data_IF_446236228765
#
_entry.id   IF_446236228765
#
_cell.length_a   1.000
_cell.length_b   1.000
_cell.length_c   1.000
_cell.angle_alpha   90.00
_cell.angle_beta   90.00
_cell.angle_gamma   90.00
#
_symmetry.space_group_name_H-M   'P 1'
#
loop_
_entity.id
_entity.type
_entity.pdbx_description
1 polymer ?
#
# COMPACT_ATOMS: atom_id res chain seq x y z
N UNK A 1 -13.21 -9.35 -43.59
CA UNK A 1 -11.51 -8.93 -44.58
C UNK A 1 -10.73 -8.68 -43.36
N UNK A 2 -9.80 -8.18 -44.08
CA UNK A 2 -8.35 -7.94 -42.78
C UNK A 2 -9.03 -6.60 -42.04
N UNK A 3 -9.61 -5.81 -42.14
CA UNK A 3 -9.88 -5.24 -41.62
C UNK A 3 -10.79 -5.24 -40.43
N UNK A 4 -12.10 -6.02 -40.63
CA UNK A 4 -12.95 -6.70 -39.52
C UNK A 4 -11.61 -7.46 -38.65
N UNK A 5 -10.46 -7.97 -39.10
CA UNK A 5 -10.45 -8.80 -37.88
C UNK A 5 -9.51 -7.54 -36.97
N UNK A 6 -8.72 -7.06 -37.74
CA UNK A 6 -8.16 -5.54 -37.25
C UNK A 6 -9.01 -5.03 -36.15
N UNK A 7 -10.16 -4.23 -36.56
CA UNK A 7 -11.65 -4.21 -35.46
C UNK A 7 -11.88 -4.71 -33.84
N UNK A 8 -11.76 -6.07 -34.79
CA UNK A 8 -11.76 -7.14 -33.57
C UNK A 8 -10.65 -7.01 -32.65
N UNK A 9 -9.18 -6.73 -32.48
CA UNK A 9 -7.84 -7.15 -32.20
C UNK A 9 -7.94 -5.71 -31.63
N UNK A 10 -8.57 -4.47 -32.56
CA UNK A 10 -8.75 -3.46 -31.27
C UNK A 10 -9.66 -3.58 -30.55
N UNK A 11 -11.00 -3.60 -30.62
CA UNK A 11 -11.77 -3.96 -29.60
C UNK A 11 -11.55 -4.75 -28.00
N UNK A 12 -10.71 -5.93 -28.69
CA UNK A 12 -9.80 -6.55 -27.35
C UNK A 12 -8.60 -5.97 -26.88
N UNK A 13 -7.88 -4.70 -27.48
CA UNK A 13 -6.49 -4.45 -26.88
C UNK A 13 -5.62 -5.83 -27.51
N UNK A 14 -5.84 -6.00 -28.40
CA UNK A 14 -4.63 -7.36 -28.44
C UNK A 14 -3.58 -6.63 -29.89
N UNK A 15 -4.03 -5.28 -30.23
CA UNK A 15 -2.93 -4.77 -31.30
C UNK A 15 -1.97 -4.23 -30.08
N UNK A 16 -2.58 -3.71 -29.30
CA UNK A 16 -1.38 -3.01 -28.59
C UNK A 16 -0.27 -4.04 -27.93
N UNK A 17 -0.44 -5.01 -27.97
CA UNK A 17 0.24 -6.27 -27.59
C UNK A 17 1.05 -7.05 -28.68
N UNK A 18 0.38 -7.42 -29.66
CA UNK A 18 0.68 -7.94 -31.31
C UNK A 18 1.17 -7.14 -32.25
N UNK A 19 2.31 -7.53 -32.98
CA UNK A 19 2.32 -6.21 -34.05
C UNK A 19 1.48 -7.43 -35.40
N UNK A 20 1.23 -6.07 -35.87
CA UNK A 20 0.33 -6.77 -37.04
C UNK A 20 1.01 -6.07 -38.89
N UNK A 21 1.21 -6.96 -39.19
CA UNK A 21 1.73 -6.48 -40.94
C UNK A 21 0.57 -7.02 -41.73
N UNK A 22 -0.13 -5.83 -42.32
CA UNK A 22 -0.96 -6.12 -43.30
C UNK A 22 -0.30 -6.35 -44.64
N UNK A 23 -0.56 -7.31 -45.39
CA UNK A 23 -0.47 -7.92 -46.70
C UNK A 23 -1.67 -7.55 -47.82
N UNK A 24 -1.41 -6.37 -48.89
CA UNK A 24 -2.67 -6.87 -49.63
C UNK A 24 -2.22 -6.06 -51.12
N UNK A 25 -3.13 -6.67 -52.23
CA UNK A 25 -2.59 -5.58 -53.55
C UNK A 25 -3.31 -4.67 -53.52
N UNK A 26 -4.56 -3.92 -52.75
CA UNK A 26 -4.77 -2.72 -52.73
C UNK A 26 -3.78 -1.39 -52.36
N UNK A 27 -3.35 -0.58 -52.61
CA UNK A 27 -1.97 0.22 -52.13
C UNK A 27 -2.60 2.18 -52.37
N UNK A 28 -4.19 1.72 -52.71
CA UNK A 28 -4.15 3.30 -52.38
C UNK A 28 -4.28 4.50 -51.55
N UNK A 29 -3.61 5.58 -51.40
CA UNK A 29 -3.50 5.96 -49.76
C UNK A 29 -4.60 6.00 -48.79
N UNK A 30 -6.21 6.05 -49.29
CA UNK A 30 -6.95 5.66 -48.30
C UNK A 30 -6.86 4.83 -47.43
N UNK A 31 -6.85 3.25 -48.26
CA UNK A 31 -6.36 2.12 -47.79
C UNK A 31 -5.34 2.09 -46.82
N UNK A 32 -4.24 2.67 -47.06
CA UNK A 32 -2.69 2.29 -46.05
C UNK A 32 -3.21 3.10 -45.14
N UNK A 33 -3.98 4.47 -45.09
CA UNK A 33 -4.02 5.31 -43.66
C UNK A 33 -4.53 4.57 -43.19
N UNK A 34 -5.90 4.09 -43.57
CA UNK A 34 -6.76 3.85 -42.57
C UNK A 34 -6.26 2.33 -41.80
N UNK A 35 -5.42 1.28 -42.14
CA UNK A 35 -4.76 0.28 -41.65
C UNK A 35 -3.44 0.21 -40.58
N UNK A 36 -3.24 2.06 -40.79
CA UNK A 36 -2.20 2.67 -39.81
C UNK A 36 -3.19 3.19 -39.01
N UNK A 37 -4.29 4.17 -39.48
CA UNK A 37 -5.15 4.55 -38.07
C UNK A 37 -6.06 3.56 -36.75
N UNK A 38 -5.91 2.29 -38.02
CA UNK A 38 -6.54 1.03 -37.07
C UNK A 38 -5.24 -0.17 -36.18
N UNK A 39 -3.98 0.49 -36.42
CA UNK A 39 -3.04 0.27 -35.07
C UNK A 39 -1.82 -1.21 -35.75
N UNK A 40 -1.97 -0.61 -37.45
CA UNK A 40 -0.91 -1.93 -37.78
C UNK A 40 0.21 -1.15 -38.11
N UNK A 41 1.35 -2.13 -37.61
CA UNK A 41 2.84 -1.96 -37.41
C UNK A 41 3.05 -1.70 -38.83
N UNK A 42 2.54 -2.56 -40.03
CA UNK A 42 3.29 -2.12 -40.58
C UNK A 42 2.53 -2.33 -42.56
N UNK A 43 2.50 -2.06 -43.52
CA UNK A 43 1.97 -2.53 -44.44
C UNK A 43 2.74 -2.47 -45.46
N UNK A 44 2.07 -3.93 -46.36
CA UNK A 44 3.27 -4.14 -47.57
C UNK A 44 2.05 -4.33 -48.92
N UNK A 45 2.52 -3.84 -49.55
CA UNK A 45 1.54 -3.50 -51.10
C UNK A 45 2.40 -4.63 -51.82
N UNK A 46 1.47 -5.44 -52.64
CA UNK A 46 1.65 -6.69 -53.89
C UNK A 46 2.04 -6.07 -55.08
N UNK A 47 2.87 -6.07 -55.68
CA UNK A 47 3.83 -7.14 -55.40
C UNK A 47 4.75 -7.22 -54.92
N UNK A 48 5.57 -8.10 -53.89
CA UNK A 48 6.84 -7.74 -52.89
C UNK A 48 7.87 -8.23 -53.55
N UNK A 49 8.95 -8.03 -52.80
CA UNK A 49 10.29 -8.80 -52.86
C UNK A 49 10.26 -9.07 -51.68
N UNK A 50 10.29 -11.02 -51.57
CA UNK A 50 10.41 -11.88 -50.61
C UNK A 50 11.77 -11.14 -49.05
N UNK A 51 12.62 -10.74 -49.90
CA UNK A 51 13.64 -10.22 -48.90
C UNK A 51 13.30 -9.39 -48.23
N UNK A 52 13.57 -7.97 -48.74
CA UNK A 52 11.88 -7.06 -48.38
C UNK A 52 11.55 -7.24 -46.95
N UNK A 53 10.06 -8.32 -47.12
CA UNK A 53 9.33 -8.57 -46.63
C UNK A 53 9.84 -9.74 -44.88
N UNK A 54 11.14 -10.31 -45.44
CA UNK A 54 11.38 -10.98 -44.50
C UNK A 54 11.99 -10.58 -43.52
N UNK A 55 12.89 -8.78 -44.43
CA UNK A 55 13.97 -7.95 -43.31
C UNK A 55 12.76 -7.05 -42.46
N UNK A 56 11.53 -6.98 -43.26
CA UNK A 56 10.18 -5.93 -42.06
C UNK A 56 9.58 -6.72 -41.57
N UNK A 57 9.35 -8.14 -41.32
CA UNK A 57 8.84 -8.91 -40.24
C UNK A 57 9.83 -9.38 -39.01
N UNK A 58 11.41 -9.24 -39.85
CA UNK A 58 11.98 -9.62 -38.30
C UNK A 58 12.65 -8.41 -37.73
N UNK A 59 12.85 -6.92 -38.33
CA UNK A 59 12.33 -5.83 -37.55
C UNK A 59 11.55 -5.67 -36.62
N UNK A 60 10.57 -6.00 -37.36
CA UNK A 60 9.11 -6.05 -36.23
C UNK A 60 9.32 -6.41 -35.55
N UNK A 61 9.39 -7.82 -35.25
CA UNK A 61 9.59 -8.92 -34.31
C UNK A 61 10.82 -8.99 -33.55
N UNK A 62 11.85 -8.10 -33.72
CA UNK A 62 13.00 -7.92 -32.77
C UNK A 62 12.93 -6.50 -32.20
N UNK A 63 12.26 -5.52 -32.88
CA UNK A 63 11.33 -4.50 -32.45
C UNK A 63 10.41 -4.62 -31.09
N UNK A 64 9.42 -5.32 -31.41
CA UNK A 64 8.75 -5.88 -30.35
C UNK A 64 9.34 -6.52 -28.95
N UNK A 65 9.84 -7.87 -29.60
CA UNK A 65 10.52 -8.42 -28.53
C UNK A 65 11.46 -7.37 -27.29
N UNK A 66 12.51 -6.48 -28.06
CA UNK A 66 12.51 -5.45 -27.64
C UNK A 66 11.98 -4.26 -26.42
N UNK A 67 11.08 -4.53 -26.64
CA UNK A 67 9.95 -3.56 -26.31
C UNK A 67 9.51 -4.80 -24.87
N UNK A 68 9.09 -5.66 -25.36
CA UNK A 68 8.12 -6.61 -24.09
C UNK A 68 9.37 -6.67 -23.24
N UNK A 69 10.33 -6.87 -23.78
CA UNK A 69 11.49 -7.58 -22.34
C UNK A 69 12.19 -5.64 -21.62
N UNK A 70 12.08 -4.53 -22.20
CA UNK A 70 12.06 -3.64 -21.26
C UNK A 70 10.93 -3.10 -20.56
N UNK A 71 9.82 -3.54 -20.50
CA UNK A 71 8.47 -3.47 -19.66
C UNK A 71 8.85 -4.61 -18.76
N UNK A 72 8.88 -5.74 -18.99
CA UNK A 72 9.36 -6.73 -17.83
C UNK A 72 10.29 -5.81 -16.98
N UNK A 73 11.52 -5.64 -17.22
CA UNK A 73 12.79 -5.05 -16.68
C UNK A 73 12.65 -4.45 -15.88
N UNK A 74 11.92 -2.67 -16.60
CA UNK A 74 10.98 -2.05 -15.79
C UNK A 74 10.33 -2.79 -14.48
N UNK A 75 9.17 -3.14 -14.46
CA UNK A 75 8.50 -3.69 -13.72
C UNK A 75 8.96 -4.17 -12.64
N UNK A 76 10.12 -5.43 -12.88
CA UNK A 76 10.74 -6.37 -11.82
C UNK A 76 11.72 -5.11 -11.03
N UNK A 77 12.50 -3.89 -11.80
CA UNK A 77 13.30 -2.86 -11.13
C UNK A 77 11.89 -2.20 -10.39
N UNK A 78 10.82 -1.50 -10.11
CA UNK A 78 9.69 -1.02 -9.77
C UNK A 78 9.25 -2.36 -8.41
N UNK A 79 9.18 -3.58 -8.78
CA UNK A 79 9.00 -4.48 -7.79
C UNK A 79 9.87 -4.33 -6.50
N UNK A 80 11.28 -4.72 -6.84
CA UNK A 80 12.48 -4.69 -6.51
C UNK A 80 12.79 -3.29 -4.98
N UNK A 81 12.54 -2.14 -6.13
CA UNK A 81 12.84 -0.86 -5.03
C UNK A 81 11.54 -0.67 -4.18
N UNK A 82 10.40 -1.12 -4.50
CA UNK A 82 9.23 -1.00 -3.53
C UNK A 82 9.29 -2.23 -2.28
N UNK A 83 9.79 -3.31 -2.34
CA UNK A 83 10.43 -4.07 -1.75
C UNK A 83 11.81 -3.68 -0.87
N UNK A 84 12.60 -3.42 -1.81
CA UNK A 84 13.94 -2.48 -0.70
C UNK A 84 13.55 -1.52 0.19
N UNK A 85 12.58 -0.73 -0.36
CA UNK A 85 11.53 0.46 0.60
C UNK A 85 11.33 0.05 1.49
N UNK A 86 10.05 -0.66 1.49
CA UNK A 86 9.76 -1.50 2.45
C UNK A 86 10.47 -1.90 3.36
N UNK A 87 11.58 -3.30 3.57
CA UNK A 87 12.25 -3.48 4.26
C UNK A 87 13.02 -2.47 4.97
N UNK A 88 13.62 -1.35 4.59
CA UNK A 88 14.53 -0.46 5.17
C UNK A 88 13.10 0.38 6.13
N UNK A 89 12.37 0.61 5.77
CA UNK A 89 11.64 1.20 7.11
C UNK A 89 10.96 0.55 7.99
N UNK A 90 11.32 -1.01 7.54
CA UNK A 90 10.45 -1.63 8.60
C UNK A 90 11.72 -2.33 9.30
N UNK A 91 13.14 -1.85 8.80
CA UNK A 91 14.27 -2.36 9.41
C UNK A 91 14.74 -1.11 10.45
N UNK A 92 14.52 0.41 10.28
CA UNK A 92 14.19 1.47 11.15
C UNK A 92 13.61 1.32 12.56
N UNK A 93 11.67 0.72 11.97
CA UNK A 93 10.96 0.67 12.91
C UNK A 93 11.39 -0.62 14.05
N UNK A 94 11.86 -1.63 13.81
CA UNK A 94 12.44 -2.69 14.48
C UNK A 94 13.73 -1.74 15.49
N UNK A 95 14.59 -1.49 15.20
CA UNK A 95 15.20 -0.67 15.33
C UNK A 95 14.24 0.26 16.85
N UNK A 96 13.35 1.03 16.83
CA UNK A 96 12.98 1.58 17.72
C UNK A 96 12.06 1.29 18.90
N UNK A 97 11.62 -0.22 17.83
CA UNK A 97 10.73 -1.05 18.85
C UNK A 97 11.94 -2.01 19.79
N UNK A 98 12.54 -2.53 19.68
CA UNK A 98 14.15 -3.00 19.95
C UNK A 98 14.39 -2.83 21.66
N UNK A 99 13.80 -0.96 21.32
CA UNK A 99 14.49 -0.56 22.65
C UNK A 99 13.17 -0.66 23.48
N UNK A 100 12.24 -1.06 23.06
CA UNK A 100 10.96 -0.76 23.88
C UNK A 100 10.42 -2.44 24.64
N UNK A 101 11.87 -3.64 23.96
CA UNK A 101 11.25 -4.56 24.24
C UNK A 101 10.52 -5.53 23.66
N UNK A 102 10.09 -5.03 22.67
CA UNK A 102 9.10 -5.32 21.69
C UNK A 102 9.46 -6.88 20.82
N UNK A 103 9.14 -7.28 20.40
CA UNK A 103 9.24 -8.09 19.15
C UNK A 103 9.36 -7.03 18.34
N UNK A 104 10.70 -8.00 16.93
CA UNK A 104 10.13 -7.01 16.11
C UNK A 104 9.22 -7.73 14.40
N UNK A 105 8.78 -8.55 15.22
CA UNK A 105 7.67 -9.33 14.61
C UNK A 105 5.76 -8.30 14.78
N UNK A 106 6.38 -7.52 15.49
CA UNK A 106 4.91 -6.20 15.87
C UNK A 106 4.69 -5.38 14.24
N UNK A 107 6.19 -4.96 13.96
CA UNK A 107 6.19 -4.27 12.45
C UNK A 107 5.46 -4.71 11.83
N UNK A 108 5.89 -5.82 11.63
CA UNK A 108 5.44 -6.83 10.17
C UNK A 108 3.85 -7.64 10.20
N UNK A 109 3.11 -7.44 11.64
CA UNK A 109 2.03 -7.83 12.08
C UNK A 109 0.86 -6.77 11.42
N UNK A 110 1.37 -5.65 12.36
CA UNK A 110 0.81 -4.48 12.16
C UNK A 110 0.96 -3.89 10.17
N UNK A 111 1.71 -4.42 9.44
CA UNK A 111 2.03 -3.79 8.01
C UNK A 111 0.86 -4.78 7.50
N UNK A 112 0.69 -6.30 7.64
CA UNK A 112 0.00 -7.48 7.08
C UNK A 112 -1.56 -6.78 7.76
N UNK A 113 -1.84 -6.86 8.67
CA UNK A 113 -3.22 -5.83 9.29
C UNK A 113 -3.60 -5.28 9.07
N UNK A 114 -2.58 -4.00 8.38
CA UNK A 114 -3.43 -2.68 7.75
C UNK A 114 -3.68 -2.94 6.74
N UNK A 115 -2.97 -3.85 5.18
CA UNK A 115 -2.97 -4.46 4.36
C UNK A 115 -4.48 -5.14 4.24
N UNK A 116 -4.76 -5.62 5.03
CA UNK A 116 -5.82 -6.79 4.80
C UNK A 116 -6.63 -5.99 5.43
N UNK A 117 -6.94 -5.09 6.54
CA UNK A 117 -8.27 -4.50 6.50
C UNK A 117 -8.68 -3.47 5.14
N UNK A 118 -7.37 -2.12 4.61
CA UNK A 118 -7.40 -1.96 4.01
C UNK A 118 -7.92 -2.31 2.44
N UNK A 119 -7.40 -3.95 1.89
CA UNK A 119 -8.42 -4.40 0.93
C UNK A 119 -9.48 -4.94 1.08
N UNK A 120 -9.99 -5.19 2.43
CA UNK A 120 -12.20 -5.09 2.97
C UNK A 120 -12.39 -3.93 2.91
N UNK A 121 -11.85 -2.72 3.09
CA UNK A 121 -12.13 -1.42 3.18
C UNK A 121 -12.55 -1.24 1.92
N UNK A 122 -11.77 -1.44 0.87
CA UNK A 122 -12.02 -1.19 -0.98
C UNK A 122 -13.33 -1.81 -1.12
N UNK A 123 -13.54 -2.93 -0.77
CA UNK A 123 -14.60 -4.02 -1.46
C UNK A 123 -15.74 -3.42 -1.00
N UNK A 124 -15.91 -2.79 0.16
CA UNK A 124 -17.17 -2.40 0.58
C UNK A 124 -17.27 -0.98 0.82
N UNK A 125 -16.62 -0.34 0.22
CA UNK A 125 -17.06 1.22 0.34
C UNK A 125 -15.77 1.81 -0.79
N UNK A 126 -16.80 2.87 -1.79
CA UNK A 126 -15.20 4.43 -2.45
C UNK A 126 -15.40 5.27 -1.43
N UNK A 127 -15.92 5.66 -0.28
CA UNK A 127 -15.95 6.44 0.44
C UNK A 127 -15.02 7.49 0.49
N UNK A 128 -13.84 6.41 1.00
CA UNK A 128 -12.21 7.12 0.91
C UNK A 128 -11.76 6.99 -0.01
N UNK A 129 -12.11 6.96 -1.21
CA UNK A 129 -11.28 7.04 -2.52
C UNK A 129 -9.70 6.37 -2.74
N UNK A 130 -9.45 5.60 -1.70
CA UNK A 130 -8.77 4.83 -1.79
C UNK A 130 -7.91 3.89 -2.98
N UNK A 131 -6.72 4.65 -3.95
CA UNK A 131 -6.18 4.18 -5.02
C UNK A 131 -5.13 2.87 -4.18
N UNK A 132 -4.60 2.19 -5.34
CA UNK A 132 -3.18 1.23 -5.02
C UNK A 132 -2.29 1.58 -4.44
N UNK A 133 -1.94 3.29 -4.74
CA UNK A 133 -0.97 3.90 -4.03
C UNK A 133 -0.99 4.02 -2.83
N UNK A 134 -2.38 4.87 -2.31
CA UNK A 134 -2.55 5.13 -1.29
C UNK A 134 -2.66 4.15 -0.28
N UNK A 135 -3.30 3.03 -0.79
CA UNK A 135 -3.00 1.73 -0.07
C UNK A 135 -1.88 1.14 0.35
N UNK A 136 -1.38 0.94 -0.58
CA UNK A 136 0.38 1.32 -0.48
C UNK A 136 0.97 1.94 0.52
N UNK A 137 1.09 3.32 0.42
CA UNK A 137 1.85 4.57 1.35
C UNK A 137 1.19 3.68 2.62
N UNK A 138 -0.12 3.87 2.90
CA UNK A 138 -0.50 3.38 4.72
C UNK A 138 -0.09 2.57 4.88
N UNK A 139 -0.04 1.19 4.24
CA UNK A 139 0.29 0.26 4.72
C UNK A 139 2.47 0.28 5.27
N UNK A 140 3.32 0.72 3.89
CA UNK A 140 4.64 1.11 4.58
C UNK A 140 4.52 2.11 5.76
N UNK A 141 3.76 2.96 5.44
CA UNK A 141 3.87 4.06 6.84
C UNK A 141 3.43 4.12 7.82
N UNK A 142 2.37 2.63 8.42
CA UNK A 142 1.96 2.25 9.03
C UNK A 142 2.84 1.38 10.09
N UNK A 143 4.21 1.07 9.88
CA UNK A 143 5.57 1.04 10.55
C UNK A 143 6.25 1.90 11.34
N UNK A 144 5.91 3.26 10.70
CA UNK A 144 6.72 4.50 11.62
C UNK A 144 5.54 4.68 12.72
N UNK A 145 4.29 4.51 12.77
CA UNK A 145 2.97 4.90 13.79
C UNK A 145 4.02 5.38 15.33
N UNK A 146 5.13 4.24 15.63
CA UNK A 146 5.96 4.28 17.10
C UNK A 146 7.45 5.22 16.61
N UNK A 147 7.40 5.41 16.36
CA UNK A 147 9.09 6.35 15.85
C UNK A 147 9.11 6.98 16.87
N UNK A 148 8.43 7.94 17.35
CA UNK A 148 8.43 9.06 18.57
C UNK A 148 8.60 8.71 19.92
N UNK A 149 8.58 7.38 19.74
CA UNK A 149 9.08 6.32 20.99
C UNK A 149 10.86 6.45 21.57
N UNK A 150 11.21 7.26 20.21
CA UNK A 150 12.52 7.24 20.34
C UNK A 150 13.23 8.77 21.22
N UNK A 151 11.92 9.72 21.45
CA UNK A 151 12.03 10.33 22.35
C UNK A 151 11.58 10.09 23.50
N UNK A 152 11.49 9.14 24.12
CA UNK A 152 10.65 8.80 25.34
C UNK A 152 12.14 8.34 26.21
N UNK A 153 11.79 8.85 27.44
CA UNK A 153 12.84 8.35 28.44
C UNK A 153 12.68 6.31 28.78
N UNK A 154 14.20 5.93 28.73
CA UNK A 154 14.24 4.30 29.17
C UNK A 154 13.33 3.69 30.40
N UNK A 155 13.63 4.97 31.15
CA UNK A 155 12.90 4.80 32.76
C UNK A 155 11.54 4.61 32.33
N UNK A 156 10.64 5.31 32.01
CA UNK A 156 9.61 5.20 31.35
C UNK A 156 9.03 4.32 30.67
N UNK A 157 9.25 4.34 29.58
CA UNK A 157 9.26 3.68 28.38
C UNK A 157 9.68 2.12 28.70
N UNK A 158 10.60 1.48 29.52
CA UNK A 158 11.05 0.32 29.85
C UNK A 158 10.62 -0.03 31.27
N UNK A 159 10.14 0.68 32.17
CA UNK A 159 9.57 0.59 33.77
C UNK A 159 8.76 -1.00 33.85
N UNK A 160 9.08 -1.15 34.88
CA UNK A 160 8.89 -2.60 35.64
C UNK A 160 7.44 -2.30 36.44
N UNK A 161 6.24 -2.16 35.16
CA UNK A 161 5.19 -2.04 36.34
C UNK A 161 3.88 -0.97 35.89
N UNK A 162 2.84 -0.74 36.40
CA UNK A 162 2.00 0.32 36.07
C UNK A 162 2.51 1.33 35.80
N UNK A 163 2.32 2.46 34.48
CA UNK A 163 2.77 3.65 34.66
C UNK A 163 2.27 4.43 35.74
N UNK A 164 2.67 5.97 36.50
CA UNK A 164 1.44 6.74 36.99
C UNK A 164 1.01 7.15 36.04
N UNK A 165 -0.04 8.27 36.47
CA UNK A 165 -0.88 9.24 35.48
C UNK A 165 0.14 10.47 34.53
N UNK A 166 1.54 10.79 35.49
CA UNK A 166 2.41 11.35 34.78
C UNK A 166 3.19 11.11 33.96
N UNK A 167 3.86 10.04 34.25
CA UNK A 167 4.43 9.00 33.10
C UNK A 167 3.98 8.54 32.11
N UNK A 168 2.49 8.27 31.97
CA UNK A 168 1.51 7.89 30.78
C UNK A 168 1.14 9.36 30.01
N UNK A 169 1.12 10.38 30.74
CA UNK A 169 1.25 11.75 30.00
C UNK A 169 2.49 11.97 29.35
N UNK A 170 3.41 11.78 29.92
CA UNK A 170 4.82 11.50 28.91
C UNK A 170 5.16 10.26 27.85
N UNK A 171 4.33 9.00 27.99
CA UNK A 171 4.52 8.14 26.66
C UNK A 171 3.67 9.01 26.10
N UNK A 172 2.62 9.69 26.12
CA UNK A 172 1.60 9.80 24.74
C UNK A 172 2.10 10.73 24.00
N UNK A 173 2.86 11.62 24.59
CA UNK A 173 3.97 12.67 23.93
C UNK A 173 4.58 12.06 22.63
N UNK A 174 4.84 9.87 22.29
CA UNK A 174 5.56 10.38 21.15
C UNK A 174 5.13 10.26 19.79
N UNK A 175 3.43 10.21 19.99
CA UNK A 175 2.72 10.95 18.92
C UNK A 175 3.39 12.21 18.45
N UNK A 176 3.26 13.00 19.08
CA UNK A 176 3.67 14.23 18.80
C UNK A 176 5.40 14.76 18.25
N UNK A 177 5.89 13.73 19.74
CA UNK A 177 7.37 13.68 18.62
C UNK A 177 7.76 13.19 17.27
N UNK A 178 7.26 11.95 16.89
CA UNK A 178 7.14 11.12 15.57
C UNK A 178 6.53 12.22 14.14
N UNK A 179 5.82 12.45 15.08
CA UNK A 179 4.75 13.66 13.87
C UNK A 179 6.01 14.56 13.92
N UNK A 180 6.72 15.55 14.66
CA UNK A 180 7.30 16.43 14.67
C UNK A 180 9.03 15.84 14.05
N UNK A 181 9.47 14.97 14.33
CA UNK A 181 10.18 14.40 13.31
C UNK A 181 10.36 14.49 12.09
N UNK A 182 8.94 14.04 11.23
CA UNK A 182 8.42 14.04 10.10
C UNK A 182 8.19 15.03 9.32
N UNK A 183 7.85 16.36 10.27
CA UNK A 183 7.55 17.43 9.69
C UNK A 183 8.95 18.44 9.42
N UNK A 184 9.69 18.22 10.62
CA UNK A 184 11.36 18.54 10.60
C UNK A 184 12.12 17.99 9.42
N UNK A 185 11.65 17.59 8.49
CA UNK A 185 12.40 17.01 7.18
C UNK A 185 12.25 17.69 6.00
N UNK A 186 12.65 18.97 6.31
CA UNK A 186 11.89 19.54 5.24
C UNK A 186 12.33 19.68 3.65
N UNK A 187 13.24 18.87 3.21
CA UNK A 187 13.76 18.15 2.41
C UNK A 187 12.45 17.64 1.61
N UNK A 188 11.78 16.91 2.44
CA UNK A 188 11.18 15.41 2.03
C UNK A 188 9.48 15.63 2.81
N UNK A 189 9.45 16.91 3.73
CA UNK A 189 8.09 16.91 4.28
C UNK A 189 6.55 17.16 3.55
N UNK A 190 6.99 17.05 2.49
CA UNK A 190 6.12 17.26 0.65
C UNK A 190 5.70 15.90 0.35
N UNK A 191 6.73 15.23 0.46
CA UNK A 191 6.50 13.33 -0.09
C UNK A 191 5.08 12.66 0.38
N UNK A 192 4.63 12.08 -0.55
CA UNK A 192 3.86 11.33 0.05
C UNK A 192 3.39 10.40 1.04
N UNK A 193 4.70 9.66 0.94
CA UNK A 193 5.33 8.83 2.69
C UNK A 193 5.19 9.60 3.60
N UNK A 194 5.71 10.93 3.50
CA UNK A 194 6.43 11.54 4.73
C UNK A 194 4.96 11.89 5.40
N UNK A 195 3.97 12.38 4.80
CA UNK A 195 2.35 13.15 4.92
C UNK A 195 1.66 11.75 5.53
N UNK A 196 1.84 10.86 5.02
CA UNK A 196 0.87 9.70 5.44
C UNK A 196 1.44 9.35 6.91
N UNK A 197 2.72 9.18 7.14
CA UNK A 197 3.68 8.43 8.08
C UNK A 197 3.18 9.52 9.24
N UNK A 198 3.59 10.73 8.81
CA UNK A 198 2.84 12.14 9.73
C UNK A 198 1.56 11.91 10.43
N UNK A 199 0.64 11.73 9.43
CA UNK A 199 -0.54 11.35 10.05
C UNK A 199 -1.03 10.39 10.94
N UNK A 200 -0.15 8.83 10.72
CA UNK A 200 -0.45 8.00 11.48
C UNK A 200 0.47 8.24 12.53
N UNK A 201 1.85 8.80 12.71
CA UNK A 201 1.96 8.82 14.15
C UNK A 201 1.32 9.87 14.81
N UNK A 202 0.59 11.08 14.25
CA UNK A 202 0.30 11.68 15.42
C UNK A 202 -1.07 11.03 15.64
N UNK A 203 -2.16 10.27 14.77
CA UNK A 203 -3.11 10.05 15.15
C UNK A 203 -4.22 8.48 15.41
N UNK A 204 -2.96 7.65 15.28
CA UNK A 204 -3.40 6.52 15.87
C UNK A 204 -3.56 6.32 16.82
N UNK A 205 -3.19 6.85 18.05
CA UNK A 205 -4.39 6.80 19.11
C UNK A 205 -5.28 7.38 19.65
N UNK A 206 -5.62 8.46 18.23
CA UNK A 206 -7.17 8.66 18.44
C UNK A 206 -8.12 7.76 17.98
N UNK A 207 -9.36 7.66 19.38
CA UNK A 207 -10.79 7.30 19.03
C UNK A 207 -11.83 7.91 18.75
N UNK A 208 -12.59 7.03 17.32
CA UNK A 208 -13.63 7.27 16.67
C UNK A 208 -14.84 8.21 17.53
N UNK A 209 -15.08 7.92 19.34
CA UNK A 209 -15.80 8.68 19.97
C UNK A 209 -14.80 9.84 20.76
N UNK A 210 -14.01 10.79 20.09
CA UNK A 210 -13.48 11.66 20.63
C UNK A 210 -12.32 11.43 21.53
N UNK A 211 -12.35 10.39 22.50
CA UNK A 211 -11.66 10.10 23.56
C UNK A 211 -10.24 10.12 23.68
N UNK A 212 -9.54 10.20 22.08
CA UNK A 212 -8.26 9.62 22.07
C UNK A 212 -7.07 10.78 22.04
N UNK A 213 -6.20 10.64 22.03
CA UNK A 213 -4.82 11.75 21.76
C UNK A 213 -4.39 11.93 20.37
N UNK A 214 -3.54 12.88 20.18
CA UNK A 214 -2.75 13.98 20.92
C UNK A 214 -4.42 15.16 21.11
N UNK A 215 -5.20 15.45 19.92
CA UNK A 215 -6.22 16.19 19.31
C UNK A 215 -7.24 16.29 19.80
N UNK A 216 -7.70 15.18 20.19
CA UNK A 216 -9.11 14.51 20.38
C UNK A 216 -10.12 14.36 19.37
N UNK A 217 -9.43 14.44 18.22
CA UNK A 217 -10.43 14.05 16.73
C UNK A 217 -11.85 13.09 16.77
N UNK A 218 -12.46 13.19 16.13
CA UNK A 218 -14.09 12.54 16.50
C UNK A 218 -14.63 12.19 15.26
N UNK A 219 -14.70 10.46 14.57
CA UNK A 219 -15.00 10.29 13.87
C UNK A 219 -14.47 10.72 12.16
N UNK A 220 -14.60 10.74 11.41
CA UNK A 220 -14.29 10.91 9.71
C UNK A 220 -13.01 11.87 10.13
N UNK A 221 -13.72 13.21 11.31
CA UNK A 221 -11.78 13.94 11.30
C UNK A 221 -11.02 13.05 11.34
N UNK A 222 -9.98 12.20 12.17
CA UNK A 222 -9.46 11.02 11.86
C UNK A 222 -9.01 10.52 10.50
N UNK A 223 -8.03 10.83 10.13
CA UNK A 223 -7.46 10.35 9.25
C UNK A 223 -7.73 8.91 8.41
N UNK A 224 -8.85 8.34 7.73
CA UNK A 224 -8.39 6.73 7.77
C UNK A 224 -7.77 5.91 7.57
N UNK A 225 -6.27 6.36 7.43
CA UNK A 225 -4.99 5.61 7.53
C UNK A 225 -4.87 5.69 9.19
N UNK A 226 -5.14 6.76 9.73
CA UNK A 226 -4.62 6.53 11.02
C UNK A 226 -5.83 5.44 12.18
N UNK A 227 -6.83 5.56 11.45
CA UNK A 227 -8.27 4.66 11.94
C UNK A 227 -7.84 3.50 11.65
N UNK A 228 -7.35 2.85 10.44
CA UNK A 228 -6.61 1.40 10.37
C UNK A 228 -5.87 0.99 10.84
N UNK A 229 -4.65 1.51 10.91
CA UNK A 229 -3.36 1.68 11.85
C UNK A 229 -3.88 1.31 13.64
N UNK A 230 -4.64 2.12 13.84
CA UNK A 230 -5.11 1.98 15.23
C UNK A 230 -5.50 0.74 15.83
N UNK A 231 -6.93 -0.15 14.93
CA UNK A 231 -7.26 -1.14 14.89
C UNK A 231 -6.26 -2.37 14.73
N UNK A 232 -5.35 -1.98 14.18
CA UNK A 232 -4.59 -3.08 13.45
C UNK A 232 -3.34 -3.23 14.92
N UNK A 233 -2.83 -1.99 15.30
CA UNK A 233 -1.99 -1.73 16.57
C UNK A 233 -2.50 -2.40 17.84
N UNK A 234 -4.23 -2.16 17.96
CA UNK A 234 -4.62 -2.64 19.29
C UNK A 234 -5.07 -4.33 19.16
N UNK A 235 -5.19 -4.57 17.78
CA UNK A 235 -5.39 -6.30 17.40
C UNK A 235 -3.85 -6.76 17.93
N UNK A 236 -2.56 -6.47 17.32
CA UNK A 236 -1.70 -6.86 17.62
C UNK A 236 -1.31 -6.84 18.80
N UNK A 237 -1.54 -5.48 19.81
CA UNK A 237 -1.22 -5.52 21.54
C UNK A 237 -1.99 -6.65 22.18
N UNK A 238 -3.07 -7.08 21.63
CA UNK A 238 -3.73 -8.03 22.26
C UNK A 238 -3.58 -9.93 22.26
N UNK A 239 -3.12 -9.69 20.82
CA UNK A 239 -2.82 -10.89 20.52
C UNK A 239 -1.34 -11.48 20.11
N UNK A 240 -0.59 -10.42 21.09
CA UNK A 240 1.06 -10.32 21.13
C UNK A 240 1.50 -10.82 22.45
N UNK A 241 2.31 -11.98 22.99
CA UNK A 241 3.16 -11.46 24.22
C UNK A 241 4.17 -10.31 24.37
N UNK A 242 3.51 -9.67 25.76
CA UNK A 242 4.61 -8.21 25.87
C UNK A 242 5.28 -8.72 27.19
N UNK A 243 6.35 -7.90 27.55
CA UNK A 243 7.20 -8.52 29.11
C UNK A 243 6.25 -8.53 30.29
N UNK A 244 4.97 -7.91 30.01
CA UNK A 244 4.34 -7.67 31.50
C UNK A 244 2.85 -8.35 31.48
N UNK A 245 2.65 -9.00 30.19
CA UNK A 245 1.47 -9.31 29.30
C UNK A 245 1.45 -10.60 28.55
N UNK A 246 0.65 -11.42 29.39
CA UNK A 246 0.34 -13.05 27.83
C UNK A 246 -0.83 -12.52 27.08
N UNK A 247 -0.44 -13.34 25.68
CA UNK A 247 -1.35 -12.97 24.77
C UNK A 247 -2.66 -13.24 24.99
N UNK A 248 -3.91 -12.63 24.56
CA UNK A 248 -5.06 -13.22 24.54
C UNK A 248 -4.70 -14.18 23.22
N UNK A 249 -6.10 -15.18 23.33
CA UNK A 249 -6.60 -15.68 21.95
C UNK A 249 -7.34 -14.97 21.04
N UNK A 250 -7.19 -15.50 20.30
CA UNK A 250 -7.51 -14.33 19.02
C UNK A 250 -9.17 -14.36 19.17
N UNK A 251 -10.17 -15.33 19.85
CA UNK A 251 -11.51 -15.05 20.14
C UNK A 251 -11.91 -13.84 20.81
N UNK A 252 -11.01 -13.77 22.04
CA UNK A 252 -10.93 -12.99 23.03
C UNK A 252 -10.52 -11.54 22.66
N UNK A 253 -9.24 -11.49 22.28
CA UNK A 253 -9.47 -10.28 21.43
C UNK A 253 -10.35 -9.20 20.23
N UNK A 254 -10.57 -10.08 19.57
CA UNK A 254 -12.01 -9.58 19.10
C UNK A 254 -13.15 -9.41 19.50
N UNK A 255 -13.73 -10.07 20.86
CA UNK A 255 -14.51 -10.06 22.06
C UNK A 255 -14.41 -8.69 22.19
N UNK A 256 -13.22 -8.44 23.03
CA UNK A 256 -12.82 -7.17 23.24
C UNK A 256 -13.11 -6.24 22.77
N UNK A 257 -12.51 -6.03 21.69
CA UNK A 257 -12.43 -5.17 20.67
C UNK A 257 -13.73 -4.31 19.96
N UNK A 258 -14.86 -5.16 19.81
CA UNK A 258 -16.33 -5.57 19.42
C UNK A 258 -17.16 -4.90 20.95
N UNK A 259 -16.61 -5.27 21.96
CA UNK A 259 -17.28 -4.95 22.86
C UNK A 259 -16.67 -3.21 23.45
N UNK A 260 -15.68 -2.89 22.65
CA UNK A 260 -15.33 -1.58 22.98
C UNK A 260 -14.55 -1.35 24.37
N UNK A 261 -14.05 -2.24 24.55
CA UNK A 261 -12.80 -2.48 25.89
C UNK A 261 -11.79 -1.84 25.57
N UNK A 262 -11.38 -1.90 24.42
CA UNK A 262 -10.18 -1.44 24.04
C UNK A 262 -10.05 0.06 23.24
N UNK A 263 -11.08 0.40 23.31
CA UNK A 263 -11.65 1.98 22.64
C UNK A 263 -12.86 1.29 21.70
N UNK A 264 -12.93 3.00 20.69
CA UNK A 264 -13.96 3.06 20.00
C UNK A 264 -13.89 3.39 18.36
N UNK A 265 -13.70 2.16 17.55
CA UNK A 265 -13.34 2.27 16.37
C UNK A 265 -14.38 2.87 15.42
N UNK A 266 -13.87 3.02 13.98
CA UNK A 266 -15.23 3.23 13.04
C UNK A 266 -15.70 1.77 12.61
N UNK A 267 -17.08 2.02 12.33
CA UNK A 267 -17.96 0.76 12.24
C UNK A 267 -17.58 0.19 11.21
N UNK A 268 -17.48 0.67 10.04
CA UNK A 268 -16.96 -0.12 8.95
C UNK A 268 -15.70 -0.58 9.08
N UNK A 269 -14.97 -0.47 9.66
CA UNK A 269 -13.76 -1.18 9.98
C UNK A 269 -13.41 -2.06 11.22
N UNK A 270 -14.50 -2.09 12.41
CA UNK A 270 -14.93 -3.30 12.89
C UNK A 270 -15.96 -4.28 12.23
N UNK A 271 -16.40 -3.74 11.08
CA UNK A 271 -17.35 -4.84 10.27
C UNK A 271 -15.38 -5.67 9.36
N UNK A 272 -14.88 -4.87 8.59
CA UNK A 272 -13.33 -5.23 8.10
C UNK A 272 -12.98 -6.50 8.55
N UNK A 273 -12.56 -6.38 9.96
CA UNK A 273 -11.79 -6.77 11.08
C UNK A 273 -12.84 -8.39 11.19
N UNK A 274 -14.23 -7.98 11.34
CA UNK A 274 -14.97 -9.69 11.73
C UNK A 274 -14.68 -10.34 10.08
N UNK A 275 -14.47 -10.00 8.93
CA UNK A 275 -15.07 -10.65 7.46
C UNK A 275 -13.61 -10.90 7.28
N UNK A 276 -12.42 -10.52 7.89
CA UNK A 276 -10.91 -11.23 7.86
C UNK A 276 -10.81 -12.26 9.00
N UNK A 277 -10.97 -11.85 9.91
CA UNK A 277 -10.67 -12.88 11.20
C UNK A 277 -10.40 -13.97 11.17
N UNK A 278 -10.47 -15.34 10.21
CA UNK A 278 -10.64 -16.02 9.99
C UNK A 278 -9.21 -16.27 8.99
N UNK A 279 -8.54 -15.14 8.55
CA UNK A 279 -7.57 -15.27 8.08
C UNK A 279 -6.35 -14.87 8.93
N UNK A 280 -6.68 -14.06 10.00
CA UNK A 280 -5.30 -13.52 11.31
C UNK A 280 -5.08 -14.14 11.73
N UNK A 281 -5.31 -16.43 11.50
CA UNK A 281 -4.99 -16.60 12.73
C UNK A 281 -3.75 -17.75 12.04
N UNK A 282 -3.39 -17.37 10.71
CA UNK A 282 -1.93 -17.73 9.96
C UNK A 282 -1.04 -16.73 10.32
#
# INVERSE_FOLDING_TARGET
DGFEVLNVMERKHLIEDIPVIMISSEDSDVYVRRAYELGVSDYISRPFDAKVVYQRVFNTIKLYAKQRRLSTLIGDQIYEKEKNNRMMITILSHIVEFRNGESGMHVLHINRLTEKILECLVQKTDRYHLSYSDRYLITTASALHDIGKIGIDDKILNKPGKLTKDEFEIIKTHTLIGARMLEDMEVYKNEPLVKMAYQICRWHHERYDGKGYPDGLKGDDIPISAQVVALADVYDALVSDRVYKKAYSHEKAMEMILAGECGTFNPLLLECLVDIQDTLQE
#
